data_IF_947180090048
#
_entry.id   IF_947180090048
#
_cell.length_a   1.000
_cell.length_b   1.000
_cell.length_c   1.000
_cell.angle_alpha   90.00
_cell.angle_beta   90.00
_cell.angle_gamma   90.00
#
_symmetry.space_group_name_H-M   'P 1'
#
loop_
_entity.id
_entity.type
_entity.pdbx_description
1 polymer ?
#
# COMPACT_ATOMS: atom_id res chain seq x y z
N UNK A 1 12.35 14.34 28.29
CA UNK A 1 11.28 14.85 27.06
C UNK A 1 10.02 14.80 27.79
N UNK A 2 9.26 15.75 27.55
CA UNK A 2 7.66 15.92 27.68
C UNK A 2 6.74 15.02 26.46
N UNK A 3 6.60 13.67 27.29
CA UNK A 3 5.68 12.71 26.74
C UNK A 3 4.48 13.56 25.71
N UNK A 4 4.01 14.71 25.80
CA UNK A 4 2.85 14.95 25.31
C UNK A 4 3.91 16.24 23.77
N UNK A 5 5.04 16.33 23.99
CA UNK A 5 5.50 16.97 22.84
C UNK A 5 6.36 16.22 22.01
N UNK A 6 6.41 14.87 22.59
CA UNK A 6 6.88 13.57 21.71
C UNK A 6 6.17 12.97 20.95
N UNK A 7 4.56 13.18 21.37
CA UNK A 7 3.02 12.83 20.79
C UNK A 7 2.70 13.60 19.33
N UNK A 8 3.16 14.81 19.91
CA UNK A 8 2.62 16.01 18.83
C UNK A 8 3.61 16.06 17.61
N UNK A 9 5.01 15.93 18.13
CA UNK A 9 6.31 15.68 17.23
C UNK A 9 6.46 14.25 16.10
N UNK A 10 5.56 13.44 16.74
CA UNK A 10 5.54 12.12 16.03
C UNK A 10 4.06 12.68 14.88
N UNK A 11 2.86 13.06 15.34
CA UNK A 11 2.09 13.22 14.78
C UNK A 11 1.87 14.33 13.84
N UNK A 12 2.44 14.89 13.50
CA UNK A 12 2.80 15.91 12.96
C UNK A 12 3.89 15.43 11.82
N UNK A 13 5.11 14.24 11.86
CA UNK A 13 5.76 13.83 11.17
C UNK A 13 4.96 12.81 10.42
N UNK A 14 3.92 11.85 11.04
CA UNK A 14 3.18 10.92 10.25
C UNK A 14 2.47 11.70 9.45
N UNK A 15 1.84 12.62 9.70
CA UNK A 15 0.62 13.08 8.91
C UNK A 15 1.33 14.03 7.10
N UNK A 16 2.81 14.93 8.04
CA UNK A 16 3.46 15.41 7.00
C UNK A 16 3.85 14.68 6.16
N UNK A 17 4.46 13.54 6.06
CA UNK A 17 4.46 12.26 5.17
C UNK A 17 3.59 12.04 4.49
N UNK A 18 2.06 11.82 5.04
CA UNK A 18 0.94 11.36 3.92
C UNK A 18 0.64 12.84 3.27
N UNK A 19 1.08 13.97 3.56
CA UNK A 19 0.90 15.20 3.02
C UNK A 19 1.36 15.54 1.63
N UNK A 20 3.02 14.84 2.26
CA UNK A 20 4.13 14.36 0.68
C UNK A 20 3.83 14.00 0.14
N UNK A 21 3.52 12.32 0.34
CA UNK A 21 2.84 11.43 -0.30
C UNK A 21 1.83 11.89 -1.35
N UNK A 22 0.75 12.24 -1.22
CA UNK A 22 -0.14 13.20 -2.01
C UNK A 22 -0.18 14.14 -2.55
N UNK A 23 0.68 15.30 -2.16
CA UNK A 23 1.41 15.96 -3.02
C UNK A 23 2.49 15.45 -4.49
N UNK A 24 3.18 14.61 -4.17
CA UNK A 24 3.73 13.78 -5.46
C UNK A 24 2.94 13.36 -5.84
N UNK A 25 1.46 12.67 -5.74
CA UNK A 25 0.68 11.77 -6.38
C UNK A 25 -0.36 13.02 -7.23
N UNK A 26 -0.63 14.22 -6.79
CA UNK A 26 -0.96 15.26 -7.54
C UNK A 26 -0.11 15.75 -8.22
N UNK A 27 1.27 16.13 -8.62
CA UNK A 27 2.06 17.21 -9.19
C UNK A 27 2.22 16.01 -9.99
N UNK A 28 2.18 15.06 -10.10
CA UNK A 28 2.46 14.63 -11.57
C UNK A 28 1.50 14.20 -12.49
N UNK A 29 0.04 14.57 -11.96
CA UNK A 29 -0.98 15.31 -12.74
C UNK A 29 -0.55 16.65 -13.58
N UNK A 30 0.21 17.31 -13.11
CA UNK A 30 0.68 18.45 -13.72
C UNK A 30 1.86 18.28 -14.72
N UNK A 31 2.26 17.12 -14.91
CA UNK A 31 2.93 16.94 -15.85
C UNK A 31 2.90 17.10 -17.03
N UNK A 32 3.68 17.86 -18.20
CA UNK A 32 3.49 18.02 -19.69
C UNK A 32 3.06 16.75 -20.62
N UNK A 33 3.57 15.97 -19.96
CA UNK A 33 2.90 14.43 -20.27
C UNK A 33 2.25 13.39 -19.44
N UNK A 34 1.57 13.87 -19.32
CA UNK A 34 0.51 12.88 -18.26
C UNK A 34 -0.39 12.86 -19.21
N UNK A 35 -1.26 12.65 -20.18
CA UNK A 35 -1.51 12.23 -20.86
C UNK A 35 -1.06 10.75 -22.09
N UNK A 36 0.09 11.13 -21.98
CA UNK A 36 1.13 9.90 -22.90
C UNK A 36 1.30 8.92 -21.84
N UNK A 37 1.94 9.38 -20.49
CA UNK A 37 2.24 8.59 -19.43
C UNK A 37 0.79 7.66 -19.31
N UNK A 38 -0.34 8.32 -19.17
CA UNK A 38 -1.50 7.61 -18.99
C UNK A 38 -1.92 6.48 -20.03
N UNK A 39 -1.51 7.44 -21.49
CA UNK A 39 -2.07 6.26 -22.47
C UNK A 39 -1.66 5.11 -23.01
N UNK A 40 0.01 5.25 -22.32
CA UNK A 40 1.00 4.08 -22.58
C UNK A 40 1.30 2.94 -21.37
N UNK A 41 0.42 3.22 -20.31
CA UNK A 41 0.23 2.06 -19.45
C UNK A 41 1.52 2.76 -18.65
N UNK A 42 1.79 3.87 -18.64
CA UNK A 42 3.41 4.23 -17.62
C UNK A 42 3.24 5.33 -16.29
N UNK A 43 1.80 5.89 -16.42
CA UNK A 43 1.45 6.48 -15.23
C UNK A 43 1.80 5.68 -13.90
N UNK A 44 1.27 4.73 -13.56
CA UNK A 44 0.72 3.80 -12.30
C UNK A 44 2.67 3.78 -11.89
N UNK A 45 3.07 3.28 -12.80
CA UNK A 45 4.87 2.65 -12.88
C UNK A 45 5.59 4.33 -12.46
N UNK A 46 5.14 5.06 -12.98
CA UNK A 46 6.06 6.48 -12.83
C UNK A 46 5.39 7.00 -11.40
N UNK A 47 4.38 7.25 -11.38
CA UNK A 47 3.74 7.48 -9.54
C UNK A 47 4.59 6.52 -8.64
N UNK A 48 4.89 4.91 -8.92
CA UNK A 48 5.26 4.30 -7.91
C UNK A 48 6.76 4.89 -7.47
N UNK A 49 7.41 4.87 -8.53
CA UNK A 49 8.59 5.29 -8.92
C UNK A 49 9.03 6.50 -7.66
N UNK A 50 8.05 7.70 -8.02
CA UNK A 50 8.60 9.40 -7.22
C UNK A 50 7.67 9.26 -5.96
N UNK A 51 6.87 8.13 -5.58
CA UNK A 51 6.21 7.88 -4.34
C UNK A 51 7.64 7.08 -3.57
N UNK A 52 8.58 5.59 -3.85
CA UNK A 52 9.23 5.50 -3.63
C UNK A 52 10.44 6.25 -2.88
N UNK A 53 10.80 7.00 -4.23
CA UNK A 53 11.93 7.56 -4.02
C UNK A 53 11.92 8.96 -2.98
N UNK A 54 10.65 9.03 -2.44
CA UNK A 54 10.05 10.45 -1.28
C UNK A 54 9.82 9.49 -0.12
N UNK A 55 9.66 9.04 -0.10
CA UNK A 55 8.87 8.25 0.91
C UNK A 55 9.76 7.08 1.45
N UNK A 56 10.85 6.63 0.81
CA UNK A 56 11.73 5.73 1.46
C UNK A 56 12.96 6.41 2.23
N UNK A 57 13.30 7.37 1.34
CA UNK A 57 13.88 8.19 2.59
C UNK A 57 14.24 9.05 3.85
N UNK A 58 12.40 9.37 3.63
CA UNK A 58 11.55 10.03 5.01
C UNK A 58 11.75 8.64 5.96
N UNK A 59 11.38 7.70 5.72
CA UNK A 59 11.49 6.30 5.95
C UNK A 59 12.54 6.07 6.99
N UNK A 60 13.88 5.90 6.23
CA UNK A 60 15.20 5.69 6.41
C UNK A 60 15.93 6.31 7.54
N UNK A 61 14.98 8.40 7.27
CA UNK A 61 15.47 8.69 8.17
C UNK A 61 14.55 8.69 9.96
N UNK A 62 13.21 8.29 9.58
CA UNK A 62 12.79 7.76 10.80
C UNK A 62 13.24 7.14 11.84
N UNK A 63 14.16 5.85 11.14
CA UNK A 63 14.55 4.56 11.40
C UNK A 63 16.04 4.71 12.05
N UNK A 64 16.81 6.06 12.05
CA UNK A 64 17.84 6.37 12.15
C UNK A 64 17.75 7.36 13.94
N UNK A 65 16.55 7.45 13.95
CA UNK A 65 15.95 7.93 15.60
C UNK A 65 15.37 7.20 15.91
N UNK A 66 14.72 6.16 15.26
CA UNK A 66 13.32 5.28 16.33
C UNK A 66 13.78 4.38 15.48
N UNK A 67 13.15 2.61 16.59
CA UNK A 67 13.63 1.58 16.51
C UNK A 67 12.01 1.07 16.09
N UNK A 68 11.06 1.69 16.60
CA UNK A 68 9.49 1.20 17.25
C UNK A 68 9.24 0.56 15.56
N UNK A 69 9.95 1.09 14.60
CA UNK A 69 8.93 0.87 13.14
C UNK A 69 10.49 -0.14 12.30
N UNK A 70 10.22 -1.34 12.39
CA UNK A 70 11.65 -2.21 12.28
C UNK A 70 10.60 -2.94 10.79
N UNK A 71 12.03 -2.66 9.64
CA UNK A 71 11.26 -3.60 8.56
C UNK A 71 11.37 -5.31 9.02
N UNK A 72 11.90 -5.55 10.22
CA UNK A 72 11.68 -6.78 11.15
C UNK A 72 12.09 -8.31 9.97
N UNK A 73 11.61 -9.18 10.90
CA UNK A 73 11.84 -10.42 10.26
C UNK A 73 10.45 -11.30 9.96
N UNK A 74 10.67 -12.00 8.90
CA UNK A 74 9.12 -13.09 8.19
C UNK A 74 9.32 -14.27 9.33
N UNK A 75 8.70 -14.11 10.71
CA UNK A 75 8.06 -15.96 10.72
C UNK A 75 7.39 -16.73 10.23
N UNK A 76 8.22 -17.88 10.33
CA UNK A 76 7.40 -19.22 9.22
C UNK A 76 5.66 -19.15 9.68
N UNK A 77 5.73 -19.57 10.87
CA UNK A 77 4.30 -19.68 11.07
C UNK A 77 3.14 -18.97 11.01
N UNK A 78 3.74 -17.79 11.44
CA UNK A 78 2.86 -16.49 11.02
C UNK A 78 2.55 -16.02 9.49
N UNK A 79 3.78 -15.88 8.84
CA UNK A 79 3.61 -15.93 7.41
C UNK A 79 2.71 -16.90 6.14
N UNK A 80 2.61 -17.92 7.20
CA UNK A 80 1.65 -18.74 6.55
C UNK A 80 0.92 -18.89 6.34
N UNK A 81 0.00 -18.56 8.16
CA UNK A 81 -1.14 -18.30 8.43
C UNK A 81 -1.89 -17.10 7.70
N UNK A 82 -1.38 -16.25 7.80
CA UNK A 82 -1.55 -15.05 6.91
C UNK A 82 -1.57 -15.08 5.31
N UNK A 83 -0.53 -15.93 4.73
CA UNK A 83 -0.24 -16.25 3.45
C UNK A 83 -2.09 -16.96 3.28
N UNK A 84 -2.47 -17.66 4.04
CA UNK A 84 -3.35 -18.66 3.81
C UNK A 84 -4.40 -17.79 4.28
N UNK A 85 -4.61 -17.06 4.86
CA UNK A 85 -5.80 -16.19 5.08
C UNK A 85 -6.17 -14.95 4.17
N UNK A 86 -5.05 -14.75 3.50
CA UNK A 86 -5.17 -13.66 1.94
C UNK A 86 -5.38 -14.91 0.61
N UNK A 87 -5.31 -15.90 0.84
CA UNK A 87 -5.58 -16.72 -0.04
C UNK A 87 -7.42 -17.09 -0.21
N UNK A 88 -7.99 -17.06 1.02
CA UNK A 88 -9.67 -17.44 1.76
C UNK A 88 -9.58 -15.90 1.51
N UNK A 89 -8.99 -14.66 1.47
CA UNK A 89 -9.69 -13.67 0.99
C UNK A 89 -9.82 -13.51 -0.32
N UNK A 90 -9.29 -13.73 -1.03
CA UNK A 90 -9.07 -13.48 -2.51
C UNK A 90 -9.82 -14.37 -3.47
N UNK A 91 -9.72 -15.73 -2.77
CA UNK A 91 -10.98 -16.64 -3.39
C UNK A 91 -12.34 -16.32 -3.17
N UNK A 92 -12.59 -15.96 -1.78
CA UNK A 92 -13.88 -15.19 -1.60
C UNK A 92 -14.03 -13.96 -2.80
N UNK A 93 -13.19 -12.93 -2.85
CA UNK A 93 -13.62 -11.82 -3.41
C UNK A 93 -13.62 -11.95 -4.98
N UNK A 94 -13.15 -13.63 -5.60
CA UNK A 94 -13.51 -13.54 -7.03
C UNK A 94 -14.82 -14.14 -7.02
N UNK A 95 -15.67 -14.75 -6.36
CA UNK A 95 -16.70 -14.61 -6.34
C UNK A 95 -18.25 -13.31 -6.81
N UNK A 96 -17.90 -12.51 -6.42
CA UNK A 96 -18.58 -11.11 -5.64
C UNK A 96 -17.62 -10.20 -7.17
N UNK A 97 -16.39 -9.92 -7.00
CA UNK A 97 -15.62 -9.03 -7.75
C UNK A 97 -16.12 -8.96 -9.31
N UNK A 98 -16.50 -7.30 -9.69
CA UNK A 98 -16.61 -7.06 -11.47
C UNK A 98 -14.91 -6.85 -11.82
N UNK A 99 -14.81 -6.66 -13.11
CA UNK A 99 -13.75 -6.18 -13.74
C UNK A 99 -13.57 -4.70 -13.68
N UNK A 100 -13.11 -4.00 -13.44
CA UNK A 100 -12.47 -3.05 -13.31
C UNK A 100 -11.76 -1.88 -14.39
N UNK A 101 -12.03 -0.78 -14.75
CA UNK A 101 -12.17 -0.77 -16.10
C UNK A 101 -10.42 -0.29 -16.01
N UNK A 102 -9.63 0.41 -15.37
CA UNK A 102 -8.15 0.94 -15.15
C UNK A 102 -7.91 -0.82 -15.20
N UNK A 103 -7.85 -1.93 -14.82
CA UNK A 103 -7.23 -2.62 -15.08
C UNK A 103 -7.43 -3.44 -16.49
N UNK A 104 -8.42 -3.56 -16.62
CA UNK A 104 -8.30 -4.07 -18.25
C UNK A 104 -8.29 -3.13 -19.06
N UNK A 105 -7.68 -1.84 -19.15
CA UNK A 105 -7.16 -0.55 -19.92
C UNK A 105 -5.31 -1.05 -19.78
N UNK A 106 -5.18 -1.67 -18.89
CA UNK A 106 -4.02 -2.05 -18.47
C UNK A 106 -3.57 -3.59 -19.26
N UNK A 107 -4.39 -4.00 -19.12
CA UNK A 107 -4.18 -5.49 -19.04
C UNK A 107 -4.24 -5.38 -21.00
N UNK A 108 -4.60 -4.40 -21.63
CA UNK A 108 -4.31 -4.27 -23.09
C UNK A 108 -3.15 -3.60 -23.37
N UNK A 109 -2.33 -3.12 -22.36
CA UNK A 109 -1.22 -2.57 -23.13
C UNK A 109 -0.11 -3.08 -23.36
N UNK A 110 1.03 -2.71 -24.01
CA UNK A 110 1.95 -3.68 -24.81
C UNK A 110 2.69 -4.20 -23.50
N UNK A 111 3.70 -5.63 -23.68
CA UNK A 111 4.25 -6.78 -22.76
C UNK A 111 5.16 -5.88 -22.29
N UNK A 112 6.17 -4.96 -22.95
CA UNK A 112 6.94 -4.12 -22.14
C UNK A 112 6.18 -3.42 -20.67
N UNK A 113 5.12 -2.71 -21.22
CA UNK A 113 4.45 -1.62 -20.29
C UNK A 113 3.97 -2.20 -19.13
N UNK A 114 3.39 -3.23 -19.32
CA UNK A 114 2.86 -4.52 -18.39
C UNK A 114 3.48 -5.05 -17.37
N UNK A 115 5.15 -5.29 -17.41
CA UNK A 115 6.32 -5.54 -17.13
C UNK A 115 7.05 -4.35 -15.77
N UNK A 116 6.69 -3.29 -16.34
CA UNK A 116 7.31 -2.18 -15.89
C UNK A 116 5.72 -1.83 -14.24
N UNK A 117 4.84 -1.98 -14.78
CA UNK A 117 3.83 -2.35 -13.84
C UNK A 117 4.18 -3.48 -13.17
N UNK A 118 4.26 -4.37 -13.63
CA UNK A 118 4.61 -5.47 -12.92
C UNK A 118 5.66 -5.45 -11.55
N UNK A 119 6.64 -4.77 -12.34
CA UNK A 119 8.08 -4.58 -11.20
C UNK A 119 7.90 -3.39 -10.36
N UNK A 120 6.99 -2.63 -10.81
CA UNK A 120 6.91 -1.21 -9.61
C UNK A 120 5.77 -1.82 -8.87
N UNK A 121 4.81 -2.01 -9.55
CA UNK A 121 3.68 -2.45 -8.03
C UNK A 121 3.61 -3.53 -7.30
N UNK A 122 4.93 -4.76 -7.91
CA UNK A 122 4.75 -5.88 -7.13
C UNK A 122 5.90 -5.63 -6.44
N UNK A 123 7.02 -4.72 -6.59
CA UNK A 123 8.33 -4.33 -5.46
C UNK A 123 8.47 -3.21 -4.77
N UNK A 124 7.94 -1.95 -5.55
CA UNK A 124 8.06 -0.42 -4.66
C UNK A 124 6.88 -0.03 -4.41
N UNK A 125 5.82 -0.25 -4.92
CA UNK A 125 4.35 -0.17 -4.15
C UNK A 125 4.23 -0.63 -2.71
N UNK A 126 4.63 -2.21 -2.82
CA UNK A 126 4.11 -2.52 -1.23
C UNK A 126 4.58 -1.90 -0.04
N UNK A 127 6.43 -1.63 -0.67
CA UNK A 127 7.33 -1.01 0.43
C UNK A 127 6.60 0.49 0.93
N UNK A 128 6.63 1.17 0.07
CA UNK A 128 6.16 2.59 0.25
C UNK A 128 4.71 2.80 1.32
N UNK A 129 3.84 2.22 0.73
CA UNK A 129 2.15 1.70 0.68
C UNK A 129 2.33 1.49 2.40
N UNK A 130 3.08 0.40 2.58
CA UNK A 130 3.09 -0.36 4.26
C UNK A 130 3.73 0.96 5.19
N UNK A 131 4.81 1.29 4.43
CA UNK A 131 5.52 2.23 5.58
C UNK A 131 4.50 3.30 5.76
N UNK A 132 4.03 4.02 4.83
CA UNK A 132 2.51 4.97 5.34
C UNK A 132 1.53 4.85 5.86
N UNK A 133 0.88 3.54 5.38
CA UNK A 133 -0.25 3.49 5.74
C UNK A 133 -0.33 2.44 7.63
N UNK A 134 1.01 1.27 7.16
CA UNK A 134 1.31 0.19 8.73
C UNK A 134 2.64 0.95 9.57
N UNK A 135 3.29 1.76 8.63
CA UNK A 135 4.33 2.34 9.60
C UNK A 135 3.64 4.14 10.13
N UNK A 136 3.11 4.57 9.66
CA UNK A 136 3.12 6.19 9.94
C UNK A 136 0.92 6.14 10.48
N UNK A 137 0.53 5.98 9.47
CA UNK A 137 -0.88 6.59 10.29
C UNK A 137 -1.49 5.48 11.14
N UNK A 138 -1.49 4.36 10.35
CA UNK A 138 -1.90 3.23 11.84
C UNK A 138 -0.99 3.07 13.32
N UNK A 139 -0.11 4.00 13.13
CA UNK A 139 1.24 4.33 14.75
C UNK A 139 0.56 5.47 14.99
N UNK A 140 0.12 6.58 14.36
CA UNK A 140 -0.30 7.59 14.38
C UNK A 140 -1.52 7.54 15.37
N UNK A 141 -2.63 6.84 14.62
CA UNK A 141 -4.16 6.63 15.29
C UNK A 141 -3.58 5.76 16.33
N UNK A 142 -2.28 4.84 16.66
CA UNK A 142 -2.62 4.36 17.86
C UNK A 142 -1.91 4.82 18.99
N UNK A 143 -0.89 5.77 18.93
CA UNK A 143 -0.53 6.99 19.95
C UNK A 143 -1.56 7.32 20.46
N UNK A 144 -2.68 8.21 19.70
CA UNK A 144 -3.86 8.69 20.43
C UNK A 144 -4.71 7.72 21.41
N UNK A 145 -5.03 6.59 20.53
CA UNK A 145 -5.89 5.78 20.68
C UNK A 145 -5.58 3.81 21.42
N UNK A 146 -4.57 3.92 21.89
CA UNK A 146 -4.03 2.40 22.10
C UNK A 146 -4.46 1.45 22.68
N UNK A 147 -5.77 2.01 22.96
CA UNK A 147 -6.86 0.72 23.54
C UNK A 147 -8.01 0.47 22.30
N UNK A 148 -7.79 1.24 21.56
CA UNK A 148 -9.01 0.94 20.43
C UNK A 148 -8.40 0.59 18.77
N UNK A 149 -7.78 -0.70 18.91
CA UNK A 149 -6.84 -1.22 18.47
C UNK A 149 -7.66 -1.62 16.53
N UNK A 150 -9.51 -2.04 17.38
CA UNK A 150 -9.72 -2.61 15.95
C UNK A 150 -9.97 -1.38 15.76
N UNK A 151 -10.70 -0.13 16.03
CA UNK A 151 -10.91 1.31 15.29
C UNK A 151 -10.10 2.10 14.48
N UNK A 152 -8.60 1.80 15.03
CA UNK A 152 -7.48 2.55 14.14
C UNK A 152 -6.96 0.97 12.63
N UNK A 153 -7.22 0.36 13.08
CA UNK A 153 -7.39 -0.93 11.85
C UNK A 153 -8.34 -0.28 10.68
N UNK A 154 -9.09 -0.46 11.30
CA UNK A 154 -10.54 -0.24 10.44
C UNK A 154 -10.38 1.55 9.77
N UNK A 155 -9.74 2.60 10.83
CA UNK A 155 -10.11 3.32 9.66
C UNK A 155 -8.83 3.84 8.74
N UNK A 156 -7.78 2.90 9.09
CA UNK A 156 -6.77 2.93 8.39
C UNK A 156 -7.14 2.07 7.25
N UNK A 157 -7.75 1.32 7.23
CA UNK A 157 -8.55 0.51 6.27
C UNK A 157 -9.21 1.21 5.09
N UNK A 158 -10.31 1.64 5.62
CA UNK A 158 -10.87 2.87 4.93
C UNK A 158 -9.99 3.59 4.33
N UNK A 159 -9.32 4.68 5.03
CA UNK A 159 -8.41 5.57 4.56
C UNK A 159 -7.62 5.12 3.32
N UNK A 160 -6.75 3.41 3.52
CA UNK A 160 -6.44 2.57 2.58
C UNK A 160 -7.45 2.34 1.07
N UNK A 161 -8.37 1.93 1.00
CA UNK A 161 -9.43 1.81 0.00
C UNK A 161 -9.71 3.22 -0.51
N UNK A 162 -10.23 4.14 0.66
CA UNK A 162 -10.62 5.54 -0.47
C UNK A 162 -9.49 6.00 -0.98
N UNK A 163 -8.23 5.93 -1.02
CA UNK A 163 -7.23 6.42 -1.75
C UNK A 163 -6.90 5.63 -2.76
N UNK A 164 -7.67 4.54 -3.21
CA UNK A 164 -7.50 4.12 -4.62
C UNK A 164 -7.97 4.08 -5.27
N UNK A 165 -8.31 5.57 -5.73
CA UNK A 165 -8.97 6.53 -6.75
C UNK A 165 -9.74 5.79 -8.05
N UNK A 166 -8.74 4.87 -8.64
CA UNK A 166 -8.80 4.32 -9.84
C UNK A 166 -10.12 3.25 -9.64
N UNK A 167 -10.46 3.12 -8.60
CA UNK A 167 -10.97 1.30 -8.22
C UNK A 167 -12.78 2.58 -7.83
N UNK A 168 -13.51 2.27 -8.93
CA UNK A 168 -14.95 2.79 -8.96
C UNK A 168 -16.13 1.98 -8.48
N UNK A 169 -15.98 0.63 -8.28
CA UNK A 169 -17.02 -0.61 -7.86
C UNK A 169 -16.78 -0.38 -6.59
N UNK A 170 -18.05 -0.41 -5.73
CA UNK A 170 -18.23 -0.34 -4.39
C UNK A 170 -17.65 -1.90 -3.36
N UNK A 171 -17.52 -2.87 -4.31
CA UNK A 171 -17.44 -3.96 -3.99
C UNK A 171 -15.96 -4.34 -3.92
N UNK A 172 -15.30 -3.92 -4.73
CA UNK A 172 -13.48 -3.25 -4.98
C UNK A 172 -13.22 -2.90 -3.57
N UNK A 173 -13.65 -1.46 -3.22
CA UNK A 173 -13.26 -0.81 -1.90
C UNK A 173 -13.66 -1.85 -0.83
N UNK A 174 -14.71 -2.29 -1.02
CA UNK A 174 -15.03 -3.52 0.58
C UNK A 174 -13.64 -4.57 0.25
N UNK A 175 -13.09 -5.15 -0.37
CA UNK A 175 -12.08 -5.85 -1.32
C UNK A 175 -10.76 -5.60 -0.85
N UNK A 176 -10.42 -4.10 -0.96
CA UNK A 176 -9.15 -3.06 -0.58
C UNK A 176 -9.35 -2.32 1.16
N UNK A 177 -10.34 -2.82 1.84
CA UNK A 177 -10.81 -2.32 3.41
C UNK A 177 -10.92 -3.33 3.98
N UNK A 178 -10.90 -4.60 3.42
CA UNK A 178 -10.80 -6.08 3.72
C UNK A 178 -9.18 -6.52 3.89
N UNK A 179 -8.98 -6.70 2.90
CA UNK A 179 -7.54 -6.57 2.47
C UNK A 179 -6.55 -5.82 3.38
N UNK A 180 -6.75 -4.30 3.60
CA UNK A 180 -5.86 -3.72 4.25
C UNK A 180 -6.21 -4.22 5.60
N UNK A 181 -7.24 -4.30 5.94
CA UNK A 181 -7.54 -4.77 7.40
C UNK A 181 -6.48 -6.13 7.68
N UNK A 182 -6.19 -7.09 7.21
CA UNK A 182 -5.63 -8.05 7.04
C UNK A 182 -3.79 -7.45 7.37
N UNK A 183 -3.79 -6.83 6.22
CA UNK A 183 -2.39 -6.36 7.15
C UNK A 183 -1.89 -5.40 7.84
N UNK A 184 -2.79 -4.34 8.26
CA UNK A 184 -3.12 -3.90 9.74
C UNK A 184 -2.82 -4.61 10.66
N UNK A 185 -3.74 -5.49 10.45
CA UNK A 185 -3.56 -7.75 11.75
C UNK A 185 -2.58 -8.03 11.94
N UNK A 186 -1.52 -8.04 10.23
CA UNK A 186 -0.82 -8.64 10.14
C UNK A 186 0.96 -7.67 10.55
N UNK A 187 0.35 -6.19 10.61
CA UNK A 187 1.61 -5.55 11.29
C UNK A 187 1.83 -5.31 13.05
N UNK A 188 0.51 -5.91 13.29
CA UNK A 188 0.24 -5.89 15.18
C UNK A 188 0.62 -7.24 15.56
N UNK A 189 0.25 -8.05 14.64
CA UNK A 189 1.06 -9.45 15.66
C UNK A 189 1.87 -10.09 15.14
N UNK A 190 2.98 -9.43 13.92
CA UNK A 190 4.43 -9.55 13.92
C UNK A 190 5.21 -8.16 14.35
N UNK A 191 4.37 -7.44 14.46
CA UNK A 191 5.33 -6.74 15.13
C UNK A 191 6.43 -5.71 14.21
N UNK A 192 6.48 -6.16 13.07
CA UNK A 192 7.11 -5.84 11.59
C UNK A 192 6.40 -5.78 10.51
N UNK A 193 7.12 -4.61 9.17
CA UNK A 193 6.63 -4.05 8.25
C UNK A 193 7.33 -5.39 6.91
N UNK A 194 8.19 -6.52 7.45
CA UNK A 194 8.17 -7.00 6.51
C UNK A 194 7.10 -8.05 6.17
N UNK A 195 6.30 -9.04 7.33
CA UNK A 195 5.30 -9.52 6.91
C UNK A 195 3.79 -8.89 6.11
N UNK A 196 3.16 -7.44 6.23
CA UNK A 196 2.68 -7.09 5.60
C UNK A 196 3.12 -6.52 4.45
N UNK A 197 4.28 -6.20 3.95
CA UNK A 197 4.97 -5.91 2.76
C UNK A 197 5.10 -6.95 1.74
N UNK A 198 5.02 -8.49 2.52
CA UNK A 198 5.31 -9.54 1.71
C UNK A 198 4.17 -10.06 1.24
N UNK A 199 2.96 -9.90 1.97
CA UNK A 199 1.92 -10.02 2.22
C UNK A 199 1.27 -8.84 0.67
N UNK A 200 1.47 -7.99 0.68
CA UNK A 200 0.82 -6.78 -0.36
C UNK A 200 1.71 -7.19 -1.78
N UNK A 201 2.96 -7.48 -1.83
CA UNK A 201 3.97 -7.91 -2.78
C UNK A 201 2.68 -9.43 -3.35
N UNK A 202 2.79 -10.47 -2.48
CA UNK A 202 2.13 -11.50 -3.18
C UNK A 202 0.57 -11.05 -3.35
N UNK A 203 0.17 -10.71 -2.98
CA UNK A 203 -1.36 -10.33 -3.60
C UNK A 203 -1.50 -9.34 -4.78
N UNK A 204 -0.02 -8.22 -4.63
CA UNK A 204 -0.14 -7.80 -6.07
C UNK A 204 0.34 -9.01 -7.60
N UNK A 205 1.11 -9.34 -7.53
CA UNK A 205 2.19 -10.65 -7.75
C UNK A 205 0.92 -11.06 -8.58
N UNK A 206 0.42 -11.92 -7.48
CA UNK A 206 -1.20 -12.83 -7.82
C UNK A 206 -2.04 -12.30 -9.36
N UNK A 207 -2.28 -10.66 -8.54
CA UNK A 207 -3.44 -10.33 -9.14
C UNK A 207 -2.96 -9.19 -10.74
N UNK A 208 -1.59 -9.13 -10.97
CA UNK A 208 -1.04 -8.70 -12.37
C UNK A 208 -0.46 -9.94 -13.21
N UNK A 209 -0.24 -10.91 -12.78
CA UNK A 209 0.84 -11.91 -13.33
C UNK A 209 -0.08 -12.34 -14.76
N UNK A 210 -1.40 -12.81 -14.54
CA UNK A 210 -2.12 -13.44 -15.38
C UNK A 210 -2.08 -12.05 -16.17
N UNK A 211 -2.26 -11.03 -16.51
CA UNK A 211 -1.92 -9.73 -17.51
C UNK A 211 -0.79 -9.88 -18.08
N UNK A 212 0.52 -9.90 -17.64
CA UNK A 212 1.28 -9.87 -18.24
C UNK A 212 1.89 -11.32 -19.07
N UNK A 213 1.06 -12.07 -18.40
CA UNK A 213 1.74 -13.51 -19.31
C UNK A 213 0.48 -13.63 -20.70
N UNK A 214 -0.33 -13.50 -20.47
CA UNK A 214 -1.28 -13.65 -21.64
C UNK A 214 -1.48 -11.82 -22.72
N UNK A 215 -0.15 -11.30 -22.47
CA UNK A 215 0.14 -10.03 -23.48
C UNK A 215 0.79 -10.56 -24.49
N UNK A 216 0.40 -10.31 -25.60
CA UNK A 216 0.76 -10.41 -27.07
C UNK A 216 2.01 -9.85 -27.08
#
# INVERSE_FOLDING_TARGET
MNINSDRVTLTLFYVGSFVVYYLVTMLITLFPNYGVLRNDGLLVPVLCLFEFAVIYPLYRFYCQRRTDLPLGELYTLQTLLFTGALFVLMAAQMQFMQPEGWLVMQAQQGRNSLLILLLTAVLLAPVFEEVLFRGFLLQGFLLWAPRSRFACMLLTSLLFAVMHTQYVHWQTLIALTLFSLLLCYARLRSNSLALPIFLHTLNNLIALLPAWYFAG
#
